data_IF_671350699923
#
_entry.id   IF_671350699923
#
_cell.length_a   1.000
_cell.length_b   1.000
_cell.length_c   1.000
_cell.angle_alpha   90.00
_cell.angle_beta   90.00
_cell.angle_gamma   90.00
#
_symmetry.space_group_name_H-M   'P 1'
#
loop_
_entity.id
_entity.type
_entity.pdbx_description
1 polymer ?
#
# COMPACT_ATOMS: atom_id res chain seq x y z
N UNK A 1 12.45 -2.98 -10.91
CA UNK A 1 12.30 -2.99 -9.60
C UNK A 1 13.33 -2.24 -8.92
N UNK A 2 14.92 -2.98 -10.13
CA UNK A 2 15.77 -2.11 -9.77
C UNK A 2 16.10 -0.34 -9.96
N UNK A 3 15.43 0.14 -11.01
CA UNK A 3 14.64 1.31 -11.22
C UNK A 3 14.02 2.11 -10.23
N UNK A 4 13.54 1.33 -9.90
CA UNK A 4 12.32 1.97 -8.90
C UNK A 4 12.91 2.71 -7.26
N UNK A 5 14.00 1.70 -6.97
CA UNK A 5 15.03 2.15 -5.73
C UNK A 5 16.02 3.42 -6.30
N UNK A 6 16.39 3.03 -7.42
CA UNK A 6 17.70 4.14 -7.95
C UNK A 6 17.12 5.77 -8.47
N UNK A 7 15.77 5.56 -9.22
CA UNK A 7 15.80 6.56 -9.86
C UNK A 7 14.50 7.36 -8.66
N UNK A 8 14.70 8.39 -8.65
CA UNK A 8 13.96 9.79 -8.01
C UNK A 8 12.33 9.22 -8.77
N UNK A 9 11.41 9.07 -7.62
CA UNK A 9 9.68 8.76 -7.93
C UNK A 9 9.33 9.76 -8.55
N UNK A 10 8.39 9.82 -9.55
CA UNK A 10 7.68 10.58 -10.02
C UNK A 10 6.44 11.37 -9.38
N UNK A 11 6.24 12.27 -8.95
CA UNK A 11 5.41 13.43 -8.09
C UNK A 11 3.99 12.68 -8.60
N UNK A 12 3.81 13.00 -10.09
CA UNK A 12 2.99 12.83 -10.23
C UNK A 12 2.03 11.22 -10.11
N UNK A 13 2.66 10.49 -10.28
CA UNK A 13 2.65 9.22 -10.02
C UNK A 13 2.44 8.54 -8.79
N UNK A 14 2.93 9.45 -7.89
CA UNK A 14 2.97 9.09 -6.63
C UNK A 14 2.01 10.17 -6.05
N UNK A 15 1.16 10.96 -6.82
CA UNK A 15 0.01 11.83 -6.55
C UNK A 15 -1.20 10.73 -6.58
N UNK A 16 -1.53 10.50 -8.06
CA UNK A 16 -2.59 9.57 -8.51
C UNK A 16 -2.06 8.41 -7.78
N UNK A 17 -1.43 7.65 -7.76
CA UNK A 17 -1.47 6.60 -6.39
C UNK A 17 -1.92 6.42 -5.35
N UNK A 18 -1.93 7.70 -4.54
CA UNK A 18 -2.16 8.20 -3.37
C UNK A 18 -3.60 8.56 -3.59
N UNK A 19 -4.33 9.25 -4.53
CA UNK A 19 -5.39 9.15 -4.59
C UNK A 19 -6.10 8.59 -4.72
N UNK A 20 -6.01 7.27 -5.78
CA UNK A 20 -6.43 6.01 -5.79
C UNK A 20 -6.95 5.12 -4.53
N UNK A 21 -5.81 5.04 -3.90
CA UNK A 21 -6.03 4.19 -2.22
C UNK A 21 -6.74 4.90 -1.15
N UNK A 22 -6.62 6.34 -1.65
CA UNK A 22 -7.72 6.82 -0.50
C UNK A 22 -9.21 6.99 -1.03
N UNK A 23 -9.15 7.01 -2.17
CA UNK A 23 -10.88 6.61 -2.79
C UNK A 23 -11.16 5.48 -2.43
N UNK A 24 -10.21 4.49 -2.38
CA UNK A 24 -11.24 2.98 -2.01
C UNK A 24 -11.16 3.05 -0.99
N UNK A 25 -10.49 4.01 -0.02
CA UNK A 25 -10.73 3.64 1.32
C UNK A 25 -12.21 4.56 1.83
N UNK A 26 -12.21 5.05 1.17
CA UNK A 26 -13.77 6.16 0.99
C UNK A 26 -14.67 5.15 0.79
N UNK A 27 -14.73 4.69 -0.66
CA UNK A 27 -15.63 3.62 -0.98
C UNK A 27 -16.22 3.16 -0.54
N UNK A 28 -15.20 2.34 0.19
CA UNK A 28 -15.11 1.25 1.70
C UNK A 28 -16.42 1.47 2.29
N UNK A 29 -16.30 2.59 2.60
CA UNK A 29 -17.17 3.54 4.03
C UNK A 29 -18.88 3.43 3.46
N UNK A 30 -19.16 3.74 1.76
CA UNK A 30 -20.52 3.28 1.55
C UNK A 30 -20.90 1.49 1.50
N UNK A 31 -19.82 0.77 1.62
CA UNK A 31 -20.15 -0.70 1.38
C UNK A 31 -20.36 -1.30 3.31
N UNK A 32 -21.28 -1.61 3.88
CA UNK A 32 -21.14 -2.23 4.71
C UNK A 32 -20.57 -3.40 5.00
N UNK A 33 -20.63 -4.01 3.71
CA UNK A 33 -19.82 -5.34 3.88
C UNK A 33 -18.05 -5.16 3.76
N UNK A 34 -17.99 -4.24 2.85
CA UNK A 34 -16.31 -3.62 2.85
C UNK A 34 -16.27 -2.84 4.17
N UNK A 35 -16.69 -2.20 5.07
CA UNK A 35 -16.69 -1.83 5.76
C UNK A 35 -16.15 -2.56 7.30
N UNK A 36 -17.05 -3.41 7.27
CA UNK A 36 -16.70 -4.78 8.17
C UNK A 36 -15.62 -5.70 7.61
N UNK A 37 -15.34 -5.59 6.80
CA UNK A 37 -14.11 -6.85 6.00
C UNK A 37 -12.96 -5.88 6.81
N UNK A 38 -13.05 -4.41 6.12
CA UNK A 38 -11.83 -3.49 6.65
C UNK A 38 -11.30 -3.60 7.93
N UNK A 39 -12.61 -3.59 9.37
CA UNK A 39 -12.40 -3.24 10.47
C UNK A 39 -11.94 -4.76 11.15
N UNK A 40 -12.58 -5.91 10.21
CA UNK A 40 -12.23 -7.36 10.79
C UNK A 40 -11.02 -7.92 10.39
N UNK A 41 -10.50 -7.79 9.47
CA UNK A 41 -9.55 -7.71 8.95
C UNK A 41 -8.07 -7.01 10.11
N UNK A 42 -8.33 -5.80 10.16
CA UNK A 42 -7.22 -4.97 10.87
C UNK A 42 -7.52 -5.68 12.31
N UNK A 43 -8.23 -5.33 12.97
CA UNK A 43 -8.58 -6.34 14.40
C UNK A 43 -7.86 -7.73 14.30
N UNK A 44 -8.39 -8.41 13.43
CA UNK A 44 -7.54 -9.72 13.41
C UNK A 44 -6.35 -9.67 13.30
N UNK A 45 -5.74 -8.89 12.66
CA UNK A 45 -4.06 -8.76 12.30
C UNK A 45 -3.01 -7.72 13.50
N UNK A 46 -4.09 -7.42 14.53
CA UNK A 46 -3.62 -6.57 15.44
C UNK A 46 -3.85 -5.69 15.38
N UNK A 47 -3.93 -4.58 14.49
CA UNK A 47 -4.18 -3.37 14.44
C UNK A 47 -5.29 -2.68 15.18
N UNK A 48 -5.89 -1.34 15.18
CA UNK A 48 -6.60 -1.09 16.40
C UNK A 48 -7.49 -0.40 15.41
N UNK A 49 -8.82 -0.13 15.91
CA UNK A 49 -9.66 1.33 14.63
C UNK A 49 -9.25 2.71 14.70
N UNK A 50 -8.41 2.73 15.50
CA UNK A 50 -7.41 4.43 14.83
C UNK A 50 -6.59 4.21 14.31
N UNK A 51 -5.83 2.99 13.96
CA UNK A 51 -5.17 2.36 12.20
C UNK A 51 -5.86 2.62 11.48
N UNK A 52 -7.04 2.28 11.80
CA UNK A 52 -8.20 2.07 10.49
C UNK A 52 -8.85 3.61 9.73
N UNK A 53 -9.24 4.11 10.90
CA UNK A 53 -9.56 5.74 11.13
C UNK A 53 -8.85 6.98 10.70
N UNK A 54 -7.76 6.59 11.11
CA UNK A 54 -6.03 7.37 10.65
C UNK A 54 -5.19 6.74 9.16
N UNK A 55 -6.18 5.81 8.27
CA UNK A 55 -5.54 5.33 7.26
C UNK A 55 -5.08 6.41 6.35
N UNK A 56 -6.03 6.94 6.17
CA UNK A 56 -6.18 8.05 4.59
C UNK A 56 -5.40 9.28 4.76
N UNK A 57 -5.69 9.81 6.20
CA UNK A 57 -4.57 10.75 6.34
C UNK A 57 -2.86 10.41 6.56
N UNK A 58 -2.50 9.22 7.16
CA UNK A 58 -1.46 8.26 7.36
C UNK A 58 -0.60 8.54 5.27
N UNK A 59 -1.80 7.86 4.77
CA UNK A 59 -1.67 7.88 3.11
C UNK A 59 -0.73 9.38 2.43
N UNK A 60 -1.54 10.08 2.72
CA UNK A 60 -1.82 11.51 2.72
C UNK A 60 0.01 12.17 2.71
N UNK A 61 0.47 11.52 3.89
CA UNK A 61 1.32 11.80 4.45
C UNK A 61 2.82 11.21 3.99
N UNK A 62 2.54 10.19 3.16
CA UNK A 62 3.18 9.66 2.48
C UNK A 62 4.43 10.14 1.53
N UNK A 63 5.69 9.96 1.30
CA UNK A 63 6.45 11.00 0.60
C UNK A 63 7.28 10.41 -0.74
N UNK A 64 7.88 11.22 -1.43
CA UNK A 64 8.47 10.44 -2.58
C UNK A 64 9.77 9.42 -1.48
N UNK A 65 10.42 9.68 -0.93
CA UNK A 65 11.39 9.71 -0.04
C UNK A 65 10.98 8.35 0.59
N UNK A 66 9.92 8.36 1.73
CA UNK A 66 9.55 6.93 1.94
C UNK A 66 9.26 6.38 1.12
N UNK A 67 8.66 6.22 0.00
CA UNK A 67 8.31 4.89 -1.08
C UNK A 67 9.70 4.67 -1.80
N UNK A 68 10.73 5.37 -1.71
CA UNK A 68 11.93 5.04 -2.54
C UNK A 68 13.17 4.50 -1.27
N UNK A 69 13.07 5.01 -0.25
CA UNK A 69 13.74 4.00 0.85
C UNK A 69 12.91 2.61 1.27
N UNK A 70 11.59 2.53 1.49
CA UNK A 70 10.71 1.11 1.17
C UNK A 70 11.07 0.60 0.30
N UNK A 71 11.80 0.77 -1.06
CA UNK A 71 11.78 0.03 -2.38
C UNK A 71 13.29 -0.63 -2.10
N UNK A 72 13.98 0.20 -2.03
CA UNK A 72 15.72 0.06 -1.50
C UNK A 72 16.10 -1.14 -0.36
N UNK A 73 15.00 -1.27 0.37
CA UNK A 73 15.10 -1.89 1.93
C UNK A 73 14.53 -3.19 1.67
N UNK A 74 13.34 -3.14 0.69
CA UNK A 74 12.50 -4.35 0.88
C UNK A 74 12.82 -4.71 -0.76
N UNK A 75 12.53 -4.20 -1.91
CA UNK A 75 12.71 -4.83 -3.58
C UNK A 75 14.54 -5.46 -3.55
N UNK A 76 14.74 -6.05 -2.64
CA UNK A 76 16.48 -6.81 -2.93
C UNK A 76 16.21 -8.49 -3.59
N UNK A 77 16.25 -8.21 -4.62
CA UNK A 77 16.38 -9.62 -5.36
C UNK A 77 16.86 -10.94 -4.75
N UNK A 78 17.27 -10.65 -3.91
CA UNK A 78 18.25 -12.08 -3.01
C UNK A 78 17.42 -12.64 -2.20
N UNK A 79 15.76 -11.49 -1.50
CA UNK A 79 15.35 -12.04 -0.64
C UNK A 79 13.71 -12.31 -1.69
N UNK A 80 13.55 -12.20 -3.31
CA UNK A 80 12.71 -12.61 -3.82
C UNK A 80 12.51 -14.14 -3.79
N UNK A 81 10.82 -14.56 -3.97
CA UNK A 81 10.97 -15.99 -4.50
C UNK A 81 10.39 -15.90 -5.76
N UNK A 82 10.87 -16.79 -6.70
CA UNK A 82 10.05 -16.53 -8.29
C UNK A 82 9.42 -18.14 -8.19
N UNK A 83 7.99 -18.37 -9.03
CA UNK A 83 7.25 -19.82 -9.26
C UNK A 83 7.30 -19.54 -10.77
N UNK A 84 7.52 -20.48 -11.43
CA UNK A 84 6.59 -20.51 -12.51
C UNK A 84 6.24 -22.09 -12.62
N UNK A 85 4.64 -21.35 -13.27
CA UNK A 85 3.25 -22.85 -14.01
C UNK A 85 3.70 -23.30 -15.15
N UNK A 86 4.30 -24.39 -15.24
CA UNK A 86 4.38 -25.03 -16.72
C UNK A 86 3.15 -25.66 -16.59
N UNK A 87 2.74 -25.80 -18.16
CA UNK A 87 1.42 -26.47 -18.58
C UNK A 87 2.14 -28.28 -18.15
N UNK A 88 0.79 -28.98 -17.93
CA UNK A 88 1.08 -30.42 -17.70
C UNK A 88 1.93 -31.35 -18.77
#
# INVERSE_FOLDING_TARGET
>A
LRRFGEEPIDAEHLQRAKTRLIADAVYAQDSQVSLARWYGEALATGLTIDDVVAWPERMEKVTADDVQNAARKWLDKRRAVTGFLLPA
#
